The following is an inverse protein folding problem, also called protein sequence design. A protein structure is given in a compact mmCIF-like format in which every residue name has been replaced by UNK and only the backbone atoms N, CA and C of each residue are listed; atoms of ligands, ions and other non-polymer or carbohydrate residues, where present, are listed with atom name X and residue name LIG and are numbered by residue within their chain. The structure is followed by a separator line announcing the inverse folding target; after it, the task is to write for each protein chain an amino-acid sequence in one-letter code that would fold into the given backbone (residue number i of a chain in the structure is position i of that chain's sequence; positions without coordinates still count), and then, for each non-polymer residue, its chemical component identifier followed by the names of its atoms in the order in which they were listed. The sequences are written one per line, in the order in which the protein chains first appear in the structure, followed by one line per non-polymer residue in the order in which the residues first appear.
data_IF_810222550927
#
_entry.id   IF_810222550927
#
_cell.length_a   1.000
_cell.length_b   1.000
_cell.length_c   1.000
_cell.angle_alpha   90.00
_cell.angle_beta   90.00
_cell.angle_gamma   90.00
#
_symmetry.space_group_name_H-M   'P 1'
#
loop_
_entity.id
_entity.type
_entity.pdbx_description
1 polymer ?
#
# COMPACT_ATOMS: atom_id res chain seq x y z
N UNK A 1 97.23 13.38 8.42
CA UNK A 1 95.92 12.86 7.44
C UNK A 1 94.89 11.86 7.91
N UNK A 2 95.43 11.47 9.05
CA UNK A 2 94.37 10.49 9.45
C UNK A 2 93.41 10.92 10.34
N UNK A 3 94.22 12.08 11.86
CA UNK A 3 93.29 12.26 12.73
C UNK A 3 92.22 13.15 12.21
N UNK A 4 92.34 13.96 10.91
CA UNK A 4 91.68 14.90 10.04
C UNK A 4 90.44 14.16 9.38
N UNK A 5 90.50 12.99 8.62
CA UNK A 5 89.47 11.92 8.19
C UNK A 5 88.66 11.51 9.48
N UNK A 6 88.99 11.07 10.92
CA UNK A 6 88.40 10.49 11.97
C UNK A 6 87.34 11.78 12.57
N UNK A 7 88.14 13.40 12.47
CA UNK A 7 87.24 14.13 12.94
C UNK A 7 85.96 14.47 11.95
N UNK A 8 86.30 14.36 10.50
CA UNK A 8 84.75 14.32 9.45
C UNK A 8 83.88 13.36 9.19
N UNK A 9 84.54 12.04 10.45
CA UNK A 9 83.83 10.85 10.42
C UNK A 9 82.96 11.03 11.48
N UNK A 10 83.44 11.80 12.51
CA UNK A 10 82.50 11.87 13.84
C UNK A 10 81.33 12.67 13.81
N UNK A 11 81.90 13.74 12.73
CA UNK A 11 80.88 15.05 12.56
C UNK A 11 79.86 14.68 11.49
N UNK A 12 80.11 13.84 10.62
CA UNK A 12 79.26 12.94 9.69
C UNK A 12 78.47 12.04 10.83
N UNK A 13 79.06 11.39 11.83
CA UNK A 13 78.10 10.54 12.71
C UNK A 13 77.29 11.03 13.89
N UNK A 14 77.67 12.45 14.10
CA UNK A 14 76.77 13.33 14.69
C UNK A 14 75.60 13.80 13.95
N UNK A 15 76.13 13.90 12.75
CA UNK A 15 74.91 14.99 11.95
C UNK A 15 74.01 13.64 11.91
N UNK A 16 74.00 12.59 11.29
CA UNK A 16 73.41 11.59 11.48
C UNK A 16 72.96 10.80 12.87
N UNK A 17 73.23 11.12 13.75
CA UNK A 17 72.10 10.67 14.45
C UNK A 17 71.11 11.99 15.51
N UNK A 18 71.86 13.30 15.04
CA UNK A 18 70.88 13.96 15.12
C UNK A 18 69.61 14.69 14.07
N UNK A 19 69.77 14.30 13.26
CA UNK A 19 68.72 13.91 11.84
C UNK A 19 67.55 12.05 12.06
N UNK A 20 68.38 11.40 12.99
CA UNK A 20 67.42 10.24 13.40
C UNK A 20 66.59 10.64 14.36
N UNK A 21 67.24 11.53 15.55
CA UNK A 21 66.45 11.76 16.57
C UNK A 21 64.94 12.77 16.17
N UNK A 22 66.01 13.70 15.15
CA UNK A 22 64.68 14.91 14.66
C UNK A 22 63.58 14.23 13.99
N UNK A 23 63.87 13.16 13.19
CA UNK A 23 63.00 12.42 12.70
C UNK A 23 62.07 11.55 13.66
N UNK A 24 62.58 10.34 14.91
CA UNK A 24 61.61 10.53 15.50
C UNK A 24 60.97 10.40 16.49
N UNK A 25 61.69 11.95 17.06
CA UNK A 25 60.74 12.82 17.25
C UNK A 25 59.22 13.36 16.43
N UNK A 26 59.71 13.62 15.09
CA UNK A 26 58.71 13.81 14.71
C UNK A 26 57.11 12.79 14.36
N UNK A 27 58.08 11.45 14.45
CA UNK A 27 57.00 10.42 14.34
C UNK A 27 56.18 10.21 15.46
N UNK A 28 57.17 10.56 16.90
CA UNK A 28 56.39 10.50 18.41
C UNK A 28 55.60 11.37 18.55
N UNK A 29 55.30 12.58 18.00
CA UNK A 29 54.31 13.79 17.89
C UNK A 29 52.97 13.63 17.00
N UNK A 30 53.26 12.75 15.87
CA UNK A 30 52.34 12.30 14.95
C UNK A 30 51.22 10.94 15.41
N UNK A 31 52.29 10.62 16.23
CA UNK A 31 51.30 9.22 16.76
C UNK A 31 50.55 9.70 17.86
N UNK A 32 51.38 10.65 18.75
CA UNK A 32 50.65 11.49 19.98
C UNK A 32 49.06 12.19 19.48
N UNK A 33 49.36 12.68 18.24
CA UNK A 33 48.55 13.59 17.83
C UNK A 33 46.85 12.40 17.25
N UNK A 34 47.78 11.47 16.57
CA UNK A 34 46.63 10.22 16.11
C UNK A 34 46.02 9.97 17.13
N UNK A 35 46.80 9.81 18.44
CA UNK A 35 46.43 9.11 19.69
C UNK A 35 45.86 10.04 20.37
N UNK A 36 45.41 11.08 20.18
CA UNK A 36 44.49 12.10 21.11
C UNK A 36 42.86 12.52 19.80
N UNK A 37 42.96 12.14 19.21
CA UNK A 37 41.87 12.54 17.91
C UNK A 37 40.82 11.17 18.86
N UNK A 38 39.62 12.10 19.18
CA UNK A 38 38.21 11.50 19.23
C UNK A 38 37.47 11.19 17.86
N UNK A 39 37.89 9.54 17.19
CA UNK A 39 37.42 9.15 16.10
C UNK A 39 35.83 8.96 16.25
N UNK A 40 35.16 8.58 17.74
CA UNK A 40 33.74 9.02 17.93
C UNK A 40 33.27 10.66 17.48
N UNK A 41 33.98 11.34 17.93
CA UNK A 41 33.48 12.99 17.46
C UNK A 41 33.83 12.95 16.70
N UNK A 42 34.47 13.06 15.50
CA UNK A 42 34.78 12.92 13.72
C UNK A 42 33.71 12.31 13.67
N UNK A 43 33.04 10.47 13.66
CA UNK A 43 31.98 9.90 13.23
C UNK A 43 30.89 10.64 13.55
N UNK A 44 30.42 10.60 14.37
CA UNK A 44 29.25 11.85 14.67
C UNK A 44 29.02 12.57 13.91
N UNK A 45 29.97 14.09 13.60
CA UNK A 45 30.28 15.28 12.98
C UNK A 45 29.79 14.58 11.50
N UNK A 46 30.60 13.84 10.98
CA UNK A 46 30.26 13.33 9.57
C UNK A 46 28.82 12.60 9.63
N UNK A 47 28.45 11.83 10.38
CA UNK A 47 26.95 11.60 10.48
C UNK A 47 26.00 12.60 10.41
N UNK A 48 26.26 13.70 10.89
CA UNK A 48 25.62 15.17 11.55
C UNK A 48 25.39 15.55 10.26
N UNK A 49 26.43 15.86 9.64
CA UNK A 49 27.01 16.70 8.28
C UNK A 49 25.96 15.75 7.25
N UNK A 50 26.07 14.96 7.03
CA UNK A 50 25.37 13.80 6.04
C UNK A 50 24.24 14.01 5.99
N UNK A 51 23.06 13.77 7.19
CA UNK A 51 21.66 13.99 7.10
C UNK A 51 21.28 15.50 7.45
N UNK A 52 22.05 16.43 7.55
CA UNK A 52 21.65 18.06 7.39
C UNK A 52 22.35 18.07 5.88
N UNK A 53 22.88 17.08 5.32
CA UNK A 53 23.14 17.67 3.32
C UNK A 53 22.24 16.84 3.11
N UNK A 54 21.37 15.94 3.50
CA UNK A 54 20.27 15.12 2.87
C UNK A 54 18.97 15.99 2.89
N UNK A 55 18.64 16.73 3.85
CA UNK A 55 17.57 17.39 4.31
C UNK A 55 17.25 18.51 3.63
N UNK A 56 18.68 19.04 3.40
CA UNK A 56 18.77 20.26 2.94
C UNK A 56 18.36 19.89 1.40
N UNK A 57 19.18 18.71 0.74
CA UNK A 57 18.83 18.74 -0.71
C UNK A 57 17.30 17.94 -1.07
N UNK A 58 16.76 17.31 0.53
CA UNK A 58 15.65 17.15 -0.20
C UNK A 58 14.16 18.27 0.07
N UNK A 59 14.72 19.58 0.93
CA UNK A 59 14.30 20.59 0.93
C UNK A 59 14.11 21.15 -0.03
N UNK A 60 15.17 21.73 -1.30
CA UNK A 60 15.07 22.02 -2.34
C UNK A 60 15.03 21.07 -3.16
N UNK A 61 14.98 20.02 -3.05
CA UNK A 61 13.81 19.14 -4.37
C UNK A 61 12.50 19.15 -4.01
N UNK A 62 11.77 19.49 -2.50
CA UNK A 62 10.83 19.55 -2.72
C UNK A 62 10.29 20.77 -2.81
N UNK A 63 10.83 21.70 -3.04
CA UNK A 63 10.69 23.06 -3.39
C UNK A 63 10.66 23.52 -5.17
N UNK A 64 11.30 22.60 -5.47
CA UNK A 64 11.71 22.58 -6.96
C UNK A 64 10.44 21.98 -7.87
N UNK A 65 10.44 20.53 -6.98
CA UNK A 65 9.19 19.62 -7.52
C UNK A 65 7.55 20.59 -7.26
N UNK A 66 7.34 21.19 -6.18
CA UNK A 66 6.25 22.05 -5.92
C UNK A 66 6.30 23.26 -6.88
N UNK A 67 7.29 24.03 -7.27
CA UNK A 67 7.11 25.20 -8.15
C UNK A 67 7.14 24.89 -9.30
N UNK A 68 6.98 23.92 -10.30
CA UNK A 68 6.92 23.76 -11.80
C UNK A 68 6.06 22.38 -11.81
N UNK A 69 4.95 22.90 -12.19
CA UNK A 69 3.91 21.59 -12.50
C UNK A 69 4.60 20.42 -13.98
N UNK A 70 5.28 21.21 -14.96
CA UNK A 70 5.71 20.66 -15.69
C UNK A 70 6.77 19.38 -15.16
N UNK A 71 7.32 19.85 -14.28
CA UNK A 71 8.12 18.75 -13.56
C UNK A 71 7.44 17.73 -12.95
N UNK A 72 6.60 18.00 -11.84
CA UNK A 72 6.00 17.40 -11.30
C UNK A 72 5.29 16.09 -12.22
N UNK A 73 4.41 16.17 -13.41
CA UNK A 73 4.15 15.55 -14.21
C UNK A 73 4.76 14.81 -14.89
N UNK A 74 6.36 15.74 -14.88
CA UNK A 74 7.38 14.57 -15.93
C UNK A 74 7.71 13.55 -14.70
N UNK A 75 8.23 13.95 -13.54
CA UNK A 75 8.44 13.19 -12.71
C UNK A 75 7.43 11.76 -12.43
N UNK A 76 6.29 12.42 -11.99
CA UNK A 76 4.92 11.63 -12.15
C UNK A 76 5.02 10.73 -13.35
N UNK A 77 5.31 11.04 -13.96
CA UNK A 77 4.95 9.87 -15.57
C UNK A 77 6.18 9.10 -15.35
N UNK A 78 7.57 9.31 -15.29
CA UNK A 78 8.48 8.54 -15.05
C UNK A 78 8.53 7.70 -13.99
N UNK A 79 8.30 7.91 -12.92
CA UNK A 79 8.01 7.17 -11.81
C UNK A 79 6.84 5.76 -12.23
N UNK A 80 5.85 6.46 -12.61
CA UNK A 80 4.94 5.45 -12.68
C UNK A 80 5.23 4.52 -13.84
N UNK A 81 5.74 5.02 -14.98
CA UNK A 81 6.39 3.94 -16.34
C UNK A 81 7.04 3.22 -15.84
N UNK A 82 7.82 3.45 -14.37
CA UNK A 82 8.42 2.47 -13.92
C UNK A 82 7.93 1.51 -13.63
N UNK A 83 6.78 1.69 -12.50
CA UNK A 83 6.26 1.43 -11.64
C UNK A 83 4.95 -0.39 -12.38
N UNK A 84 5.10 0.34 -13.75
CA UNK A 84 4.29 -0.23 -14.86
C UNK A 84 4.91 -1.45 -15.58
N UNK A 85 6.72 -0.93 -16.15
CA UNK A 85 6.92 -2.17 -16.03
C UNK A 85 7.80 -3.17 -15.14
N UNK A 86 7.66 -2.94 -14.39
CA UNK A 86 7.99 -3.85 -12.81
C UNK A 86 6.73 -4.69 -12.39
N UNK A 87 5.46 -4.03 -12.75
CA UNK A 87 4.34 -4.68 -12.65
C UNK A 87 3.96 -5.66 -13.48
N UNK A 88 4.12 -5.05 -14.73
CA UNK A 88 4.18 -6.13 -16.13
C UNK A 88 5.39 -7.23 -15.92
N UNK A 89 6.62 -6.94 -15.21
CA UNK A 89 7.37 -7.97 -15.10
C UNK A 89 6.91 -9.28 -13.60
N UNK A 90 5.90 -8.59 -13.11
CA UNK A 90 5.74 -9.48 -12.05
C UNK A 90 4.08 -10.32 -12.35
N UNK A 91 3.70 -9.85 -13.51
CA UNK A 91 1.86 -10.29 -13.22
C UNK A 91 1.37 -9.29 -12.84
N UNK A 92 1.93 -7.97 -11.89
CA UNK A 92 0.81 -7.60 -11.17
C UNK A 92 -0.21 -6.45 -11.98
N UNK A 93 -0.87 -5.95 -10.97
CA UNK A 93 -1.97 -5.36 -11.36
C UNK A 93 -1.93 -4.07 -11.17
N UNK A 94 -2.06 -3.21 -12.01
CA UNK A 94 -1.45 -1.51 -11.59
C UNK A 94 -2.69 -0.72 -12.06
N UNK A 95 -2.91 0.31 -11.15
CA UNK A 95 -3.73 1.17 -11.52
C UNK A 95 -3.46 2.78 -12.42
N UNK A 96 -4.68 3.03 -13.15
CA UNK A 96 -4.19 4.27 -14.01
C UNK A 96 -3.63 5.37 -12.98
N UNK A 97 -3.03 6.09 -13.66
CA UNK A 97 -1.83 7.25 -12.99
C UNK A 97 -3.39 8.27 -12.59
N UNK A 98 -4.40 8.50 -13.04
CA UNK A 98 -4.90 9.28 -12.84
C UNK A 98 -5.72 9.07 -11.54
N UNK A 99 -6.42 10.39 -10.79
CA UNK A 99 -7.11 10.33 -9.55
C UNK A 99 -8.68 10.52 -10.07
N UNK A 100 -9.07 10.18 -10.89
CA UNK A 100 -10.42 10.05 -11.13
C UNK A 100 -11.02 9.01 -11.71
N UNK A 101 -11.12 8.05 -11.64
CA UNK A 101 -11.74 7.12 -12.33
C UNK A 101 -12.67 5.95 -11.55
N UNK A 102 -13.91 5.37 -11.92
CA UNK A 102 -14.14 4.00 -11.50
C UNK A 102 -13.78 2.72 -12.34
N UNK A 103 -13.64 1.91 -11.66
CA UNK A 103 -13.14 0.37 -11.40
C UNK A 103 -14.65 -0.04 -11.57
N UNK A 104 -15.18 -1.27 -12.25
CA UNK A 104 -15.87 -2.22 -12.20
C UNK A 104 -14.77 -3.49 -12.08
N UNK A 105 -14.88 -4.23 -11.15
CA UNK A 105 -14.12 -5.12 -10.66
C UNK A 105 -15.62 -6.51 -10.36
N UNK A 106 -15.25 -7.66 -10.93
CA UNK A 106 -16.27 -8.82 -10.94
C UNK A 106 -15.39 -10.19 -10.22
N UNK A 107 -16.41 -10.96 -9.77
CA UNK A 107 -15.90 -12.00 -8.89
C UNK A 107 -16.67 -13.46 -9.70
N UNK A 108 -16.40 -13.79 -10.58
CA UNK A 108 -16.99 -14.72 -11.49
C UNK A 108 -16.51 -16.35 -10.44
N UNK A 109 -17.04 -17.41 -10.26
CA UNK A 109 -17.23 -18.64 -9.98
C UNK A 109 -17.26 -19.41 -11.07
N UNK A 110 -15.93 -20.34 -11.72
CA UNK A 110 -16.25 -21.11 -13.05
C UNK A 110 -16.61 -22.67 -12.40
N UNK A 111 -17.29 -23.03 -13.34
CA UNK A 111 -17.81 -24.35 -12.95
C UNK A 111 -16.35 -25.69 -13.55
N UNK A 112 -16.02 -25.57 -12.30
CA UNK A 112 -14.70 -26.51 -12.16
C UNK A 112 -14.52 -28.20 -13.05
N UNK A 113 -16.16 -28.38 -13.21
CA UNK A 113 -16.00 -29.58 -13.46
C UNK A 113 -16.04 -29.95 -15.10
N UNK A 114 -16.31 -28.46 -15.86
CA UNK A 114 -15.79 -28.05 -17.54
C UNK A 114 -14.54 -28.01 -18.20
N UNK A 115 -13.43 -26.99 -16.76
CA UNK A 115 -12.77 -26.38 -17.18
C UNK A 115 -12.16 -26.02 -16.29
N UNK A 116 -10.33 -26.63 -16.92
CA UNK A 116 -9.21 -26.64 -15.58
C UNK A 116 -8.54 -25.11 -15.72
N UNK A 117 -8.27 -25.29 -14.15
CA UNK A 117 -7.71 -23.99 -14.08
C UNK A 117 -8.59 -23.49 -12.97
N UNK A 118 -8.19 -22.47 -12.33
CA UNK A 118 -8.50 -21.64 -11.22
C UNK A 118 -10.08 -21.64 -10.75
N UNK A 119 -10.88 -22.10 -9.94
CA UNK A 119 -12.20 -21.92 -9.64
C UNK A 119 -12.51 -20.70 -9.24
N UNK A 120 -12.04 -19.33 -9.82
CA UNK A 120 -12.69 -18.22 -9.47
C UNK A 120 -12.07 -17.07 -10.45
N UNK A 121 -12.46 -16.22 -11.30
CA UNK A 121 -11.80 -15.62 -12.35
C UNK A 121 -12.08 -14.12 -11.52
N UNK A 122 -11.00 -13.39 -12.27
CA UNK A 122 -11.12 -11.82 -11.67
C UNK A 122 -11.34 -10.88 -12.75
N UNK A 123 -12.25 -10.29 -13.23
CA UNK A 123 -12.64 -8.78 -14.26
C UNK A 123 -12.56 -7.79 -13.24
N UNK A 124 -11.40 -6.64 -14.00
CA UNK A 124 -11.46 -5.69 -13.59
C UNK A 124 -11.22 -4.44 -15.07
N UNK A 125 -12.53 -3.56 -14.53
CA UNK A 125 -12.50 -2.74 -16.00
C UNK A 125 -12.22 -1.17 -14.99
N UNK A 126 -11.60 -0.15 -15.87
CA UNK A 126 -11.46 0.87 -15.11
C UNK A 126 -12.17 2.11 -16.66
N UNK A 127 -12.95 3.06 -16.10
CA UNK A 127 -13.67 3.71 -16.28
C UNK A 127 -12.73 5.09 -16.31
N UNK A 128 -12.20 6.21 -17.32
CA UNK A 128 -12.20 7.22 -16.72
C UNK A 128 -13.38 8.21 -16.36
N UNK A 129 -13.27 9.22 -15.73
CA UNK A 129 -14.15 10.20 -15.44
C UNK A 129 -14.44 10.96 -16.88
N UNK A 130 -15.02 11.85 -17.16
CA UNK A 130 -15.59 13.03 -18.34
C UNK A 130 -15.21 14.61 -18.00
N UNK A 131 -13.99 14.81 -17.04
CA UNK A 131 -14.68 16.61 -16.52
C UNK A 131 -14.81 17.26 -17.38
N UNK A 132 -14.48 17.06 -18.75
CA UNK A 132 -14.96 17.96 -19.93
C UNK A 132 -16.68 18.50 -19.58
N UNK A 133 -17.55 17.29 -19.19
CA UNK A 133 -19.00 17.41 -19.55
C UNK A 133 -19.15 18.07 -18.06
N UNK A 134 -18.50 18.60 -17.05
CA UNK A 134 -19.14 19.49 -15.95
C UNK A 134 -19.32 20.45 -16.65
N UNK A 135 -21.33 20.72 -17.14
CA UNK A 135 -21.39 21.81 -17.29
C UNK A 135 -21.65 23.27 -15.98
N UNK A 136 -22.31 24.64 -16.57
CA UNK A 136 -21.90 25.54 -15.63
C UNK A 136 -23.26 25.58 -14.14
N UNK A 137 -24.01 24.37 -14.58
CA UNK A 137 -25.35 24.28 -14.20
C UNK A 137 -25.15 23.02 -12.69
N UNK A 138 -24.22 22.04 -13.01
CA UNK A 138 -24.16 20.68 -12.24
C UNK A 138 -22.83 21.19 -11.22
N UNK A 139 -23.26 20.73 -9.74
CA UNK A 139 -22.15 21.01 -8.95
C UNK A 139 -21.35 20.03 -9.10
N UNK A 140 -19.90 20.21 -8.87
CA UNK A 140 -19.07 18.95 -9.26
C UNK A 140 -18.87 17.98 -8.32
N UNK A 141 -19.55 18.03 -6.69
CA UNK A 141 -19.97 17.13 -6.15
C UNK A 141 -21.09 16.06 -6.51
N UNK A 142 -22.13 16.52 -7.27
CA UNK A 142 -23.44 16.12 -8.14
C UNK A 142 -23.02 15.50 -9.40
N UNK A 143 -21.94 15.21 -10.35
CA UNK A 143 -21.05 14.73 -11.15
C UNK A 143 -20.64 13.22 -10.66
N UNK A 144 -19.72 13.19 -9.52
CA UNK A 144 -19.00 12.17 -9.31
C UNK A 144 -20.46 11.40 -8.34
N UNK A 145 -20.94 11.91 -7.66
CA UNK A 145 -22.39 11.25 -7.21
C UNK A 145 -22.67 10.44 -8.22
N UNK A 146 -23.49 11.05 -9.55
CA UNK A 146 -23.68 10.35 -10.72
C UNK A 146 -23.29 10.07 -11.38
N UNK A 147 -21.84 9.97 -11.31
CA UNK A 147 -21.33 8.78 -12.28
C UNK A 147 -20.70 7.85 -11.39
N UNK A 148 -21.18 7.86 -9.88
CA UNK A 148 -20.79 6.68 -8.89
C UNK A 148 -21.89 5.55 -9.22
N UNK A 149 -22.97 6.31 -8.78
CA UNK A 149 -24.41 5.97 -8.93
C UNK A 149 -24.38 5.04 -10.10
N UNK A 150 -24.56 5.74 -11.17
CA UNK A 150 -24.74 4.75 -12.86
C UNK A 150 -23.49 3.75 -12.55
N UNK A 151 -22.61 3.08 -12.37
CA UNK A 151 -21.50 2.52 -11.99
C UNK A 151 -22.09 1.34 -11.37
N UNK A 152 -22.80 2.06 -10.01
CA UNK A 152 -23.52 1.18 -9.03
C UNK A 152 -24.23 0.22 -9.87
N UNK A 153 -25.89 0.63 -10.91
CA UNK A 153 -26.88 0.45 -11.26
C UNK A 153 -25.81 -0.31 -12.43
N UNK A 154 -25.20 -0.61 -13.08
CA UNK A 154 -24.54 -1.10 -14.01
C UNK A 154 -24.18 -2.50 -12.95
N UNK A 155 -23.19 -2.31 -12.30
CA UNK A 155 -22.94 -3.47 -11.55
C UNK A 155 -23.90 -4.53 -10.58
N UNK A 156 -24.91 -3.50 -10.39
CA UNK A 156 -25.94 -4.40 -9.53
C UNK A 156 -26.53 -5.00 -11.04
N UNK A 157 -26.95 -4.70 -12.14
CA UNK A 157 -27.59 -5.11 -13.13
C UNK A 157 -27.00 -6.51 -13.73
N UNK A 158 -25.60 -6.36 -13.82
CA UNK A 158 -24.95 -7.50 -13.94
C UNK A 158 -24.78 -8.79 -12.68
N UNK A 159 -24.77 -8.07 -11.58
CA UNK A 159 -24.48 -9.56 -10.34
C UNK A 159 -26.04 -9.94 -9.94
N UNK A 160 -27.01 -9.52 -10.61
CA UNK A 160 -28.78 -9.82 -10.41
C UNK A 160 -28.83 -10.66 -11.29
N UNK A 161 -28.42 -10.70 -12.30
CA UNK A 161 -29.11 -11.08 -14.12
C UNK A 161 -27.87 -12.73 -13.64
N UNK A 162 -26.33 -12.48 -13.57
CA UNK A 162 -25.79 -13.99 -13.87
C UNK A 162 -25.25 -14.40 -12.46
N UNK A 163 -26.18 -16.00 -12.62
CA UNK A 163 -25.44 -17.33 -11.64
C UNK A 163 -24.35 -17.27 -11.66
N UNK A 164 -23.28 -17.10 -12.33
CA UNK A 164 -21.97 -17.36 -11.87
C UNK A 164 -21.31 -16.11 -11.19
N UNK A 165 -22.20 -15.02 -10.74
CA UNK A 165 -20.81 -13.64 -10.18
C UNK A 165 -21.30 -14.58 -8.82
N UNK A 166 -20.46 -13.91 -7.98
CA UNK A 166 -20.41 -14.44 -6.75
C UNK A 166 -20.79 -13.00 -6.13
N UNK A 167 -19.77 -11.82 -6.37
CA UNK A 167 -19.77 -10.61 -6.27
C UNK A 167 -18.95 -9.81 -7.34
N UNK A 168 -19.92 -8.40 -6.83
CA UNK A 168 -19.47 -7.40 -8.05
C UNK A 168 -19.12 -6.22 -7.14
N UNK A 169 -17.54 -5.77 -7.27
CA UNK A 169 -16.95 -4.30 -6.74
C UNK A 169 -16.97 -3.32 -7.26
N UNK A 170 -17.58 -2.38 -6.81
CA UNK A 170 -17.47 -0.74 -7.71
C UNK A 170 -16.26 -0.21 -6.75
N UNK A 171 -15.08 0.37 -7.34
CA UNK A 171 -14.09 1.35 -6.71
C UNK A 171 -14.07 2.44 -7.38
N UNK A 172 -14.22 3.59 -6.47
CA UNK A 172 -13.98 4.56 -6.97
C UNK A 172 -13.03 5.46 -6.46
N UNK A 173 -11.65 6.09 -7.55
CA UNK A 173 -10.90 7.36 -6.65
C UNK A 173 -11.34 8.49 -6.95
N UNK A 174 -11.42 9.43 -5.79
CA UNK A 174 -11.49 11.08 -5.94
C UNK A 174 -10.87 11.77 -5.20
N UNK A 175 -10.04 12.32 -6.23
CA UNK A 175 -8.94 13.06 -5.04
C UNK A 175 -8.14 12.04 -4.22
N UNK A 176 -7.79 11.47 -4.68
CA UNK A 176 -6.95 10.39 -3.95
C UNK A 176 -7.71 9.50 -2.68
N UNK A 177 -9.02 9.64 -2.27
CA UNK A 177 -9.62 9.00 -1.48
C UNK A 177 -10.25 8.05 -2.38
N UNK A 178 -10.64 7.00 -1.65
CA UNK A 178 -11.65 5.50 -2.13
C UNK A 178 -12.60 5.08 -1.66
N UNK A 179 -13.21 5.30 -2.57
CA UNK A 179 -14.70 4.36 -2.07
C UNK A 179 -15.04 3.14 -2.67
N UNK A 180 -15.58 1.95 -1.66
CA UNK A 180 -15.46 0.63 -2.32
C UNK A 180 -16.65 0.70 -1.78
N UNK A 181 -17.88 -0.21 -2.69
CA UNK A 181 -19.40 -0.67 -2.66
C UNK A 181 -19.34 -2.18 -3.38
N UNK A 182 -19.66 -2.96 -2.33
CA UNK A 182 -20.03 -4.12 -2.57
C UNK A 182 -21.06 -4.57 -3.06
N UNK A 183 -21.84 -5.68 -4.01
CA UNK A 183 -23.14 -5.87 -4.63
C UNK A 183 -23.02 -7.46 -4.50
N UNK A 184 -23.82 -7.99 -3.73
CA UNK A 184 -24.24 -9.53 -4.11
C UNK A 184 -25.54 -9.45 -4.53
N UNK A 185 -25.82 -11.07 -4.85
CA UNK A 185 -27.03 -11.07 -5.61
C UNK A 185 -28.55 -10.97 -4.39
N UNK A 186 -28.43 -10.98 -3.50
CA UNK A 186 -29.27 -11.10 -2.37
C UNK A 186 -29.67 -9.49 -1.68
N UNK A 187 -28.40 -8.39 -1.81
CA UNK A 187 -28.85 -7.23 -1.52
C UNK A 187 -28.35 -6.11 -2.25
N UNK A 188 -28.84 -4.97 -2.31
CA UNK A 188 -28.97 -3.76 -1.17
C UNK A 188 -30.52 -2.69 -1.78
N UNK A 189 -31.45 -2.68 -0.32
CA UNK A 189 -31.74 -1.19 -0.67
C UNK A 189 -30.73 -0.17 -0.10
N UNK A 190 -29.46 0.14 0.55
CA UNK A 190 -28.59 1.28 0.79
C UNK A 190 -28.43 1.70 -0.59
N UNK A 191 -28.82 3.08 -0.33
CA UNK A 191 -28.34 4.03 -1.19
C UNK A 191 -26.60 4.17 -1.44
N UNK A 192 -25.69 4.72 -2.41
CA UNK A 192 -24.79 3.59 -2.42
C UNK A 192 -23.83 5.02 -1.87
N UNK A 193 -23.82 5.97 -1.77
CA UNK A 193 -22.52 7.43 -1.64
C UNK A 193 -23.55 8.70 -1.01
N UNK A 194 -22.84 9.44 0.18
CA UNK A 194 -23.54 10.41 0.13
C UNK A 194 -22.30 11.64 0.08
N UNK A 195 -21.70 12.56 -0.68
CA UNK A 195 -20.88 13.97 -0.54
C UNK A 195 -21.44 14.49 0.84
N UNK A 196 -20.60 15.13 1.39
CA UNK A 196 -19.05 15.38 1.42
C UNK A 196 -18.30 13.99 1.94
N UNK A 197 -17.35 13.13 1.61
CA UNK A 197 -16.99 11.90 2.21
C UNK A 197 -16.09 12.55 3.85
N UNK A 198 -16.67 11.51 4.53
CA UNK A 198 -16.76 12.00 6.14
C UNK A 198 -15.35 10.96 6.84
N UNK A 199 -14.25 11.32 6.95
CA UNK A 199 -13.48 10.25 7.71
C UNK A 199 -13.43 9.60 8.75
N UNK A 200 -13.71 7.90 8.69
CA UNK A 200 -13.58 7.43 9.35
C UNK A 200 -13.00 7.47 10.52
N UNK A 201 -12.57 7.53 12.24
CA UNK A 201 -12.14 7.69 12.74
C UNK A 201 -11.04 6.42 13.46
N UNK A 202 -11.54 5.01 12.88
CA UNK A 202 -11.12 3.83 13.69
C UNK A 202 -10.35 3.52 12.36
N UNK A 203 -8.83 2.77 12.61
CA UNK A 203 -8.11 2.57 11.66
C UNK A 203 -7.58 0.89 12.35
N UNK A 204 -7.58 0.08 11.12
CA UNK A 204 -6.52 -1.24 11.31
C UNK A 204 -5.22 -1.18 11.61
N UNK A 205 -4.76 -1.54 12.72
CA UNK A 205 -3.36 -1.68 12.49
C UNK A 205 -2.49 -3.01 12.20
N UNK A 206 -3.15 -3.94 11.97
CA UNK A 206 -2.63 -5.53 10.98
C UNK A 206 -3.87 -6.17 9.95
N UNK A 207 -3.71 -5.95 8.77
CA UNK A 207 -4.68 -6.94 8.19
C UNK A 207 -3.89 -8.01 7.01
N UNK A 208 -3.91 -9.42 7.84
CA UNK A 208 -3.09 -10.24 7.29
C UNK A 208 -4.06 -11.50 7.06
N UNK A 209 -4.48 -11.51 5.49
CA UNK A 209 -4.31 -12.89 5.11
C UNK A 209 -3.75 -14.12 4.81
N UNK A 210 -4.72 -14.92 5.04
CA UNK A 210 -4.06 -16.15 5.17
C UNK A 210 -5.16 -17.69 4.56
N UNK A 211 -4.30 -18.74 4.29
CA UNK A 211 -5.27 -19.55 3.58
C UNK A 211 -4.47 -20.78 4.30
N UNK A 212 -4.94 -21.70 4.16
CA UNK A 212 -5.14 -23.11 4.95
C UNK A 212 -3.85 -24.15 3.80
N UNK A 213 -3.70 -23.93 2.32
CA UNK A 213 -3.15 -24.23 1.62
C UNK A 213 -1.50 -23.31 1.48
N UNK A 214 -1.14 -21.88 2.21
CA UNK A 214 -0.05 -21.34 2.40
C UNK A 214 0.40 -21.57 3.73
N UNK A 215 1.82 -21.69 3.88
CA UNK A 215 2.34 -21.71 4.97
C UNK A 215 2.91 -20.26 5.86
N UNK A 216 2.64 -18.86 4.91
CA UNK A 216 2.72 -17.70 5.61
C UNK A 216 1.40 -16.99 5.28
N UNK A 217 1.41 -15.44 5.82
CA UNK A 217 0.29 -15.05 5.77
C UNK A 217 0.82 -13.72 4.95
N UNK A 218 -0.02 -13.05 3.97
CA UNK A 218 0.19 -11.53 3.79
C UNK A 218 -0.06 -10.62 4.07
N UNK A 219 0.50 -9.52 4.90
CA UNK A 219 -0.09 -8.66 4.99
C UNK A 219 -0.60 -7.70 3.93
N UNK A 220 -1.76 -7.19 4.10
CA UNK A 220 -2.34 -6.39 3.45
C UNK A 220 -2.27 -4.78 3.95
N UNK A 221 -1.69 -3.90 2.85
CA UNK A 221 -1.51 -2.60 3.53
C UNK A 221 -2.48 -1.87 2.71
N UNK A 222 -3.21 -1.43 3.74
CA UNK A 222 -4.47 -0.54 3.12
C UNK A 222 -4.33 0.93 3.10
N UNK A 223 -4.40 1.63 2.29
CA UNK A 223 -4.46 3.14 2.36
C UNK A 223 -5.15 4.01 2.85
N UNK A 224 -4.68 4.76 3.58
CA UNK A 224 -5.35 5.42 4.44
C UNK A 224 -6.38 5.83 4.08
N UNK A 225 -7.02 6.21 2.90
CA UNK A 225 -7.44 7.26 2.27
C UNK A 225 -8.74 5.77 1.73
N UNK A 226 -8.68 5.16 2.25
CA UNK A 226 -10.04 3.95 2.53
C UNK A 226 -10.75 4.21 3.73
N UNK A 227 -10.32 4.94 4.61
CA UNK A 227 -10.99 5.20 5.98
C UNK A 227 -12.00 6.20 5.72
N UNK A 228 -12.66 5.84 5.32
CA UNK A 228 -14.05 7.02 5.10
C UNK A 228 -15.66 6.00 5.50
N UNK A 229 -16.11 7.11 6.15
CA UNK A 229 -17.69 6.58 6.21
C UNK A 229 -18.54 6.02 4.90
N UNK A 230 -19.47 5.09 5.00
CA UNK A 230 -20.11 4.19 4.21
C UNK A 230 -19.23 3.30 3.15
N UNK A 231 -18.26 3.18 3.27
CA UNK A 231 -17.00 2.23 2.78
C UNK A 231 -17.45 0.65 3.07
N UNK A 232 -17.64 0.11 2.03
CA UNK A 232 -17.03 -1.76 2.09
C UNK A 232 -15.97 -2.03 1.93
N UNK A 233 -15.26 -2.66 2.93
CA UNK A 233 -14.04 -3.25 3.00
C UNK A 233 -13.55 -4.28 3.34
N UNK A 234 -12.54 -5.30 2.97
CA UNK A 234 -12.38 -6.44 3.14
C UNK A 234 -13.57 -7.43 2.83
N UNK A 235 -14.10 -7.44 1.74
CA UNK A 235 -14.88 -8.24 1.04
C UNK A 235 -14.35 -9.52 -0.01
N UNK A 236 -14.70 -10.54 -0.25
CA UNK A 236 -13.99 -11.31 -0.96
C UNK A 236 -13.18 -10.64 -2.27
N UNK A 237 -13.92 -9.71 -3.26
CA UNK A 237 -13.55 -9.48 -4.54
C UNK A 237 -12.47 -8.40 -3.70
N UNK A 238 -12.75 -7.79 -2.93
CA UNK A 238 -11.49 -6.51 -2.20
C UNK A 238 -10.71 -7.25 -2.05
N UNK A 239 -10.15 -8.06 -1.26
CA UNK A 239 -8.67 -9.18 -0.91
C UNK A 239 -8.49 -9.49 -2.34
N UNK A 240 -9.11 -10.08 -3.16
CA UNK A 240 -8.71 -10.75 -4.26
C UNK A 240 -7.85 -9.52 -5.19
N UNK A 241 -8.85 -8.53 -5.03
CA UNK A 241 -7.86 -7.39 -5.70
C UNK A 241 -6.93 -7.01 -5.02
N UNK A 242 -6.85 -6.79 -3.83
CA UNK A 242 -5.03 -6.36 -2.76
C UNK A 242 -4.37 -7.65 -3.03
N UNK A 243 -4.36 -8.73 -3.22
CA UNK A 243 -3.97 -10.01 -3.32
C UNK A 243 -3.20 -9.83 -5.41
N UNK A 244 -4.20 -8.89 -5.43
CA UNK A 244 -3.82 -9.22 -7.92
C UNK A 244 -2.53 -7.53 -7.40
N UNK A 245 -2.61 -6.97 -6.79
CA UNK A 245 -1.79 -5.65 -6.72
C UNK A 245 -0.45 -5.85 -5.92
N UNK A 246 -0.49 -6.97 -5.27
CA UNK A 246 0.47 -7.27 -4.83
C UNK A 246 1.68 -8.40 -5.34
N UNK A 247 2.86 -8.31 -5.05
CA UNK A 247 3.99 -9.02 -5.76
C UNK A 247 4.36 -10.57 -5.38
N UNK A 248 3.79 -10.86 -3.99
CA UNK A 248 3.60 -12.34 -3.24
C UNK A 248 2.93 -13.46 -4.06
N UNK A 249 3.39 -14.23 -4.15
CA UNK A 249 2.58 -15.55 -4.92
C UNK A 249 1.28 -15.97 -3.33
N UNK A 250 0.38 -16.27 -4.21
CA UNK A 250 -0.77 -15.99 -2.91
C UNK A 250 -1.85 -17.29 -3.84
N UNK A 251 -2.49 -17.91 -2.97
CA UNK A 251 -3.52 -18.88 -3.36
C UNK A 251 -4.66 -18.39 -2.98
N UNK A 252 -5.87 -18.77 -3.53
CA UNK A 252 -7.14 -18.24 -3.55
C UNK A 252 -8.18 -18.70 -3.61
N UNK A 253 -9.02 -19.12 -2.53
CA UNK A 253 -10.27 -19.56 -2.60
C UNK A 253 -11.04 -19.40 -1.42
N UNK A 254 -12.49 -19.58 -1.40
CA UNK A 254 -13.41 -18.66 -0.41
C UNK A 254 -13.10 -19.45 1.37
N UNK A 255 -11.92 -20.22 1.30
CA UNK A 255 -11.51 -20.80 2.74
C UNK A 255 -10.19 -20.12 3.48
N UNK A 256 -10.37 -18.78 2.82
CA UNK A 256 -8.85 -17.99 3.22
C UNK A 256 -10.03 -17.31 4.51
N UNK A 257 -8.84 -16.82 5.69
CA UNK A 257 -9.22 -16.57 6.97
C UNK A 257 -8.28 -15.02 6.95
N UNK A 258 -9.17 -13.56 7.07
CA UNK A 258 -8.27 -12.55 7.42
C UNK A 258 -7.85 -12.19 8.86
N UNK A 259 -7.25 -11.99 9.36
CA UNK A 259 -6.54 -11.76 10.88
C UNK A 259 -6.72 -10.15 10.87
N UNK A 260 -7.38 -9.50 11.87
CA UNK A 260 -7.46 -8.10 11.91
C UNK A 260 -7.11 -7.58 13.05
N UNK A 261 -5.75 -6.59 13.72
CA UNK A 261 -5.81 -6.33 14.78
C UNK A 261 -6.57 -4.61 14.28
N UNK A 262 -7.56 -4.14 15.46
CA UNK A 262 -7.74 -2.64 15.06
C UNK A 262 -6.81 -1.54 16.41
N UNK A 263 -7.18 -0.41 16.23
CA UNK A 263 -6.78 0.41 17.17
C UNK A 263 -6.46 0.35 18.48
N UNK A 264 -7.97 -0.45 19.13
CA UNK A 264 -7.44 -1.08 20.35
C UNK A 264 -7.11 -2.37 20.62
N UNK A 265 -6.50 -2.70 20.08
CA UNK A 265 -5.64 -3.92 20.10
C UNK A 265 -6.95 -4.89 20.14
N UNK A 266 -7.91 -4.80 19.32
CA UNK A 266 -8.26 -6.38 19.56
C UNK A 266 -8.49 -6.76 18.33
N UNK A 267 -8.25 -8.00 18.45
CA UNK A 267 -7.42 -9.12 17.64
C UNK A 267 -9.29 -10.31 17.27
N UNK A 268 -9.70 -9.92 16.01
CA UNK A 268 -10.73 -10.82 15.48
C UNK A 268 -10.30 -11.20 14.27
N UNK A 269 -11.19 -12.48 13.86
CA UNK A 269 -11.15 -13.45 12.51
C UNK A 269 -11.96 -12.94 11.49
N UNK A 270 -11.81 -12.95 10.38
CA UNK A 270 -13.10 -12.93 8.85
C UNK A 270 -13.00 -13.82 7.97
N UNK A 271 -14.32 -14.70 7.35
CA UNK A 271 -14.27 -15.25 7.19
C UNK A 271 -14.97 -14.49 5.67
N UNK A 272 -14.50 -15.61 4.01
CA UNK A 272 -15.08 -15.01 3.37
C UNK A 272 -16.68 -14.35 3.26
N UNK A 273 -17.71 -15.09 4.19
CA UNK A 273 -18.77 -14.36 3.71
C UNK A 273 -18.98 -13.11 4.96
N UNK A 274 -17.99 -12.49 5.05
CA UNK A 274 -17.71 -11.66 5.90
C UNK A 274 -17.22 -10.17 5.42
N UNK A 275 -17.87 -9.18 5.21
CA UNK A 275 -16.45 -7.94 5.04
C UNK A 275 -16.79 -6.93 6.05
N UNK A 276 -16.32 -5.86 6.19
CA UNK A 276 -16.19 -4.98 6.94
C UNK A 276 -17.31 -3.49 6.16
N UNK A 277 -18.21 -2.58 7.37
CA UNK A 277 -18.96 -1.90 6.56
C UNK A 277 -18.22 -0.53 7.54
N UNK A 278 -17.87 0.43 7.36
CA UNK A 278 -16.62 1.56 7.75
C UNK A 278 -17.98 2.31 8.00
N UNK A 279 -18.01 2.98 9.37
CA UNK A 279 -19.53 4.27 9.88
C UNK A 279 -18.29 5.33 10.51
N UNK A 280 -18.73 6.22 10.78
CA UNK A 280 -17.72 7.42 10.72
C UNK A 280 -16.77 7.56 12.26
N UNK A 281 -17.47 6.64 13.51
CA UNK A 281 -16.54 6.33 14.70
C UNK A 281 -16.67 5.09 14.68
N UNK A 282 -16.63 3.87 13.84
CA UNK A 282 -16.76 2.52 14.73
C UNK A 282 -16.46 1.80 13.16
N UNK A 283 -16.94 0.57 13.02
CA UNK A 283 -16.95 -0.35 11.92
C UNK A 283 -18.09 -1.49 12.34
N UNK A 284 -18.52 -1.90 11.49
CA UNK A 284 -19.24 -3.34 11.16
C UNK A 284 -18.62 -4.37 10.91
N UNK A 285 -19.15 -5.47 11.41
CA UNK A 285 -18.72 -6.73 10.57
C UNK A 285 -20.36 -7.26 9.95
N UNK A 286 -19.94 -7.43 8.59
CA UNK A 286 -21.80 -7.77 8.48
C UNK A 286 -21.45 -9.30 7.24
N UNK A 287 -22.09 -9.82 7.29
CA UNK A 287 -21.92 -11.25 6.75
C UNK A 287 -23.31 -11.47 5.39
N UNK A 288 -22.45 -11.86 4.44
CA UNK A 288 -23.56 -11.78 2.88
C UNK A 288 -24.14 -13.02 3.19
N UNK A 289 -24.83 -13.74 3.76
CA UNK A 289 -25.44 -15.49 3.82
C UNK A 289 -26.39 -14.87 4.30
N UNK A 290 -27.70 -14.90 3.44
CA UNK A 290 -28.90 -15.11 3.52
C UNK A 290 -29.31 -16.48 4.20
N UNK A 291 -29.93 -16.26 5.15
CA UNK A 291 -30.38 -17.21 6.38
C UNK A 291 -31.11 -18.36 6.09
N UNK A 292 -30.01 -19.64 5.40
CA UNK A 292 -30.11 -20.67 5.51
C UNK A 292 -30.62 -21.61 6.43
N UNK A 293 -31.80 -21.24 7.03
CA UNK A 293 -32.42 -22.24 8.74
C UNK A 293 -33.77 -21.90 8.12
N UNK A 294 -34.07 -22.42 6.89
CA UNK A 294 -35.26 -23.12 6.69
C UNK A 294 -35.38 -25.01 6.75
N UNK A 295 -36.15 -25.24 7.79
CA UNK A 295 -36.47 -26.89 7.40
C UNK A 295 -35.43 -27.21 9.17
N UNK A 296 -35.84 -27.12 10.53
CA UNK A 296 -36.18 -28.66 11.01
C UNK A 296 -36.90 -28.00 12.06
N UNK A 297 -38.64 -28.38 11.89
CA UNK A 297 -38.98 -28.41 13.27
C UNK A 297 -40.54 -27.22 13.36
N UNK A 298 -41.28 -27.22 12.29
CA UNK A 298 -42.57 -26.72 12.31
C UNK A 298 -43.56 -28.08 12.43
N UNK A 299 -44.33 -28.08 12.59
CA UNK A 299 -45.74 -29.53 12.77
C UNK A 299 -45.02 -30.51 13.01
N UNK A 300 -45.74 -30.78 14.56
CA UNK A 300 -46.32 -32.20 14.59
C UNK A 300 -46.78 -31.04 15.34
N UNK A 301 -48.51 -30.80 15.99
CA UNK A 301 -49.29 -30.11 16.50
C UNK A 301 -50.55 -31.44 15.86
N UNK A 302 -51.11 -31.70 17.75
CA UNK A 302 -52.32 -32.10 17.70
C UNK A 302 -52.78 -33.65 17.19
N UNK A 303 -53.33 -34.03 19.00
CA UNK A 303 -54.81 -34.63 19.10
C UNK A 303 -55.61 -35.94 18.58
N UNK A 304 -55.30 -36.52 19.55
CA UNK A 304 -55.89 -37.56 19.59
C UNK A 304 -55.15 -38.73 21.50
#
# INVERSE_FOLDING_TARGET
MADFFSKINNIMLMTCQLGTMIIFNSFKNMYMYLKNIDFNEVALNIIIFYSRFIETVKKYWSEFYNFHPIITDFVDNVCYLFRFFMAMMVDQYIEPMASNWVSTSILLKRDTTRFEGEPYTFVEKYDMMNMYIISDNDSYDSFFINSFKEACDCAKSIAYNNKSIVESLITMKFEDKYIHYTFYKENDENDPVTLPLIPCKTKFLTVEYTHPRMTYGIFLELDKNVYYANNEILSPLFILRCLKYQSKAFVFDLNYKIKILDENIHSFELTSNQHIFLHKASYKVVSNTSNNTSNANSDTNNDK
#
